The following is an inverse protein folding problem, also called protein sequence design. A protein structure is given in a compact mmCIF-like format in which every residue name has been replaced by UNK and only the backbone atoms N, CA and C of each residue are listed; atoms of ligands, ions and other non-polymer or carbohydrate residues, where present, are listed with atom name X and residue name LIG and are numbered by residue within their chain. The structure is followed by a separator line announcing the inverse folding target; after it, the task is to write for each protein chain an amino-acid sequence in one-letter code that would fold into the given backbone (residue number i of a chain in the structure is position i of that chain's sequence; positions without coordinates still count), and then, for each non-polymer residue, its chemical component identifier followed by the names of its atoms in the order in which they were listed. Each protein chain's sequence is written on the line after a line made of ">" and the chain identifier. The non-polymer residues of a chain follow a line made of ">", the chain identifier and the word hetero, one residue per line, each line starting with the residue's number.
data_IF_774988350286
#
_entry.id   IF_774988350286
#
_cell.length_a   1.000
_cell.length_b   1.000
_cell.length_c   1.000
_cell.angle_alpha   90.00
_cell.angle_beta   90.00
_cell.angle_gamma   90.00
#
_symmetry.space_group_name_H-M   'P 1'
#
loop_
_entity.id
_entity.type
_entity.pdbx_description
1 polymer ?
#
# COMPACT_ATOMS: atom_id res chain seq x y z
N UNK A 1 -2.46 7.54 23.93
CA UNK A 1 -3.32 8.32 23.65
C UNK A 1 -4.46 7.78 22.74
N UNK A 2 -6.17 9.16 22.69
CA UNK A 2 -6.81 8.03 21.94
C UNK A 2 -6.29 8.54 20.29
N UNK A 3 -6.88 7.19 19.82
CA UNK A 3 -6.90 6.72 18.74
C UNK A 3 -7.09 7.87 17.54
N UNK A 4 -6.05 8.66 16.95
CA UNK A 4 -6.11 10.04 16.27
C UNK A 4 -6.80 9.68 14.86
N UNK A 5 -7.04 8.59 14.18
CA UNK A 5 -6.54 8.04 12.79
C UNK A 5 -7.73 6.91 12.84
N UNK A 6 -8.07 6.85 11.13
CA UNK A 6 -9.03 6.28 10.99
C UNK A 6 -8.40 4.86 11.29
N UNK A 7 -9.13 3.53 11.48
CA UNK A 7 -8.49 2.14 11.45
C UNK A 7 -8.04 1.93 9.82
N UNK A 8 -7.52 1.59 9.80
CA UNK A 8 -6.56 1.53 8.52
C UNK A 8 -6.43 0.04 8.12
N UNK A 9 -6.74 -0.45 7.08
CA UNK A 9 -7.02 -1.62 6.51
C UNK A 9 -5.75 -1.26 5.02
N UNK A 10 -4.92 -2.67 5.52
CA UNK A 10 -3.54 -2.69 4.33
C UNK A 10 -3.70 -3.72 3.62
N UNK A 11 -4.13 -4.27 2.64
CA UNK A 11 -4.33 -4.52 1.65
C UNK A 11 -2.76 -4.98 0.75
N UNK A 12 -1.91 -6.26 0.88
CA UNK A 12 -0.43 -6.81 0.39
C UNK A 12 -1.02 -7.32 -1.45
N UNK A 13 -0.75 -6.64 -2.23
CA UNK A 13 -1.27 -6.72 -3.97
C UNK A 13 -0.23 -7.36 -4.46
N UNK A 14 1.33 -7.71 -3.49
CA UNK A 14 2.63 -7.87 -4.74
C UNK A 14 1.79 -9.50 -5.64
N UNK A 15 1.54 -10.42 -4.99
CA UNK A 15 0.73 -11.41 -5.42
C UNK A 15 -0.12 -11.36 -6.83
N UNK A 16 -0.69 -10.00 -7.11
CA UNK A 16 -1.93 -9.74 -8.12
C UNK A 16 -1.19 -8.78 -8.54
N UNK A 17 -1.18 -7.15 -8.19
CA UNK A 17 -0.80 -6.64 -8.93
C UNK A 17 0.67 -6.50 -9.49
N UNK A 18 1.42 -6.84 -8.41
CA UNK A 18 2.82 -6.69 -8.50
C UNK A 18 2.74 -8.02 -9.65
N UNK A 19 3.06 -9.48 -9.26
CA UNK A 19 3.51 -10.74 -10.56
C UNK A 19 2.23 -10.16 -11.58
N UNK A 20 1.58 -9.61 -11.98
CA UNK A 20 0.83 -9.46 -13.08
C UNK A 20 1.44 -8.77 -14.55
N UNK A 21 2.36 -7.99 -14.00
CA UNK A 21 3.61 -7.31 -15.05
C UNK A 21 4.79 -8.05 -15.28
N UNK A 22 5.10 -8.82 -14.45
CA UNK A 22 6.21 -9.48 -14.45
C UNK A 22 6.72 -10.93 -15.34
N UNK A 23 7.45 -11.38 -15.84
CA UNK A 23 7.60 -12.90 -16.04
C UNK A 23 6.81 -13.62 -16.19
N UNK A 24 6.06 -14.07 -17.14
CA UNK A 24 5.17 -15.28 -16.76
C UNK A 24 5.84 -16.95 -16.46
N UNK A 25 7.26 -16.77 -16.72
CA UNK A 25 7.83 -17.66 -16.68
C UNK A 25 8.38 -18.17 -14.68
N UNK A 26 8.24 -17.10 -14.37
CA UNK A 26 8.08 -17.01 -12.73
C UNK A 26 7.52 -18.23 -12.06
N UNK A 27 8.55 -19.25 -11.60
CA UNK A 27 7.97 -20.80 -11.06
C UNK A 27 6.48 -20.77 -10.32
N UNK A 28 5.81 -21.66 -10.12
CA UNK A 28 4.86 -21.66 -9.10
C UNK A 28 5.34 -21.87 -7.63
N UNK A 29 6.37 -22.77 -7.69
CA UNK A 29 6.92 -22.76 -6.39
C UNK A 29 7.62 -21.47 -5.80
N UNK A 30 8.47 -20.21 -6.54
CA UNK A 30 8.79 -19.18 -6.19
C UNK A 30 7.43 -18.29 -5.50
N UNK A 31 6.53 -18.30 -6.09
CA UNK A 31 5.38 -17.68 -5.83
C UNK A 31 4.62 -18.22 -4.73
N UNK A 32 4.80 -19.52 -4.59
CA UNK A 32 4.29 -20.35 -3.39
C UNK A 32 5.29 -20.17 -2.16
N UNK A 33 6.22 -19.81 -2.30
CA UNK A 33 7.34 -19.87 -1.49
C UNK A 33 7.38 -18.51 -0.90
N UNK A 34 6.90 -16.90 -1.56
CA UNK A 34 6.69 -16.30 -0.83
C UNK A 34 5.40 -15.57 -0.35
N UNK A 35 4.04 -16.31 -0.81
CA UNK A 35 2.84 -16.11 -0.82
C UNK A 35 3.16 -16.88 0.84
N UNK A 36 3.58 -18.00 1.23
CA UNK A 36 3.77 -18.42 2.39
C UNK A 36 4.62 -17.36 3.36
N UNK A 37 5.63 -17.26 3.05
CA UNK A 37 6.64 -16.04 3.58
C UNK A 37 5.88 -14.94 4.23
N UNK A 38 4.86 -14.05 3.01
CA UNK A 38 3.71 -13.29 3.45
C UNK A 38 3.25 -13.54 4.68
N UNK A 39 2.42 -14.50 4.27
CA UNK A 39 1.65 -15.07 5.60
C UNK A 39 2.34 -14.95 7.07
N UNK A 40 3.33 -14.68 7.12
CA UNK A 40 4.24 -15.14 8.27
C UNK A 40 4.51 -13.82 8.88
N UNK A 41 4.20 -12.46 8.14
CA UNK A 41 4.41 -11.28 8.27
C UNK A 41 3.42 -10.42 9.03
N UNK A 42 2.85 -11.32 9.35
CA UNK A 42 1.31 -10.52 10.01
C UNK A 42 0.55 -9.98 9.35
N UNK A 43 0.51 -9.33 7.74
CA UNK A 43 -0.23 -9.28 6.85
C UNK A 43 -1.51 -9.68 7.22
N UNK A 44 -2.72 -9.11 7.47
CA UNK A 44 -4.19 -9.34 7.84
C UNK A 44 -4.74 -9.17 6.29
N UNK A 45 -4.32 -9.20 5.34
CA UNK A 45 -5.16 -9.06 3.74
C UNK A 45 -4.24 -9.12 2.83
N UNK A 46 -4.14 -10.33 2.18
CA UNK A 46 -3.25 -10.55 1.33
C UNK A 46 -4.07 -11.20 -0.21
N UNK A 47 -3.86 -9.96 -1.29
CA UNK A 47 -4.31 -10.30 -2.63
C UNK A 47 -3.38 -11.48 -3.60
N UNK A 48 -3.23 -12.74 -3.52
CA UNK A 48 -3.36 -13.88 -3.60
C UNK A 48 -2.74 -14.38 -5.91
N UNK A 49 -3.92 -13.18 -6.43
CA UNK A 49 -3.69 -13.53 -7.37
C UNK A 49 -5.02 -13.23 -8.50
N UNK A 50 -5.61 -13.80 -9.35
CA UNK A 50 -6.64 -13.25 -10.43
C UNK A 50 -7.15 -14.23 -11.17
N UNK A 51 -8.17 -15.11 -10.83
CA UNK A 51 -8.90 -15.57 -11.89
C UNK A 51 -9.54 -15.05 -12.89
N UNK A 52 -8.62 -14.33 -14.33
CA UNK A 52 -8.57 -13.67 -15.38
C UNK A 52 -8.32 -14.68 -16.66
N UNK A 53 -8.55 -14.14 -17.73
CA UNK A 53 -8.24 -15.15 -18.91
C UNK A 53 -6.52 -15.04 -18.94
N UNK A 54 -6.04 -16.14 -19.60
CA UNK A 54 -4.78 -16.17 -19.59
C UNK A 54 -4.07 -15.62 -20.51
N UNK A 55 -5.09 -15.55 -21.80
CA UNK A 55 -4.68 -14.65 -23.24
C UNK A 55 -3.76 -13.31 -22.81
N UNK A 56 -4.71 -12.55 -21.62
CA UNK A 56 -4.57 -11.30 -21.35
C UNK A 56 -3.60 -11.20 -19.98
N UNK A 57 -3.68 -12.03 -19.42
CA UNK A 57 -2.85 -12.34 -18.41
C UNK A 57 -2.05 -13.53 -17.93
N UNK A 58 -0.95 -13.58 -19.15
CA UNK A 58 0.31 -15.21 -18.91
C UNK A 58 0.14 -15.40 -17.52
N UNK A 59 0.49 -14.63 -16.79
CA UNK A 59 1.43 -14.26 -15.29
C UNK A 59 -0.06 -14.72 -14.17
N UNK A 60 -1.23 -15.16 -14.65
CA UNK A 60 -1.94 -15.52 -13.77
C UNK A 60 -2.46 -16.82 -14.29
N UNK A 61 -2.39 -17.23 -14.80
CA UNK A 61 -3.11 -18.62 -16.20
C UNK A 61 -2.56 -19.89 -14.76
N UNK A 62 -1.71 -20.09 -14.20
CA UNK A 62 -1.47 -21.55 -12.99
C UNK A 62 -2.09 -20.65 -11.68
N UNK A 63 -2.97 -19.89 -11.35
CA UNK A 63 -3.78 -19.83 -9.93
C UNK A 63 -3.66 -20.94 -9.06
N UNK A 64 -4.68 -21.60 -10.27
CA UNK A 64 -5.44 -23.06 -9.60
C UNK A 64 -3.87 -23.71 -8.60
N UNK A 65 -3.01 -24.08 -8.98
CA UNK A 65 -1.63 -24.57 -9.12
C UNK A 65 -1.22 -23.68 -7.80
N UNK A 66 -1.51 -22.46 -7.64
CA UNK A 66 -0.98 -21.52 -6.70
C UNK A 66 -1.72 -21.68 -5.47
N UNK A 67 -2.94 -22.08 -5.35
CA UNK A 67 -4.08 -22.03 -4.70
C UNK A 67 -3.99 -23.75 -3.90
N UNK A 68 -3.73 -24.61 -4.88
CA UNK A 68 -3.45 -26.11 -4.40
C UNK A 68 -2.55 -26.22 -3.62
N UNK A 69 -1.25 -25.56 -3.46
CA UNK A 69 -0.15 -25.92 -3.01
C UNK A 69 0.37 -24.51 -2.02
N UNK A 70 -0.47 -23.83 -1.48
CA UNK A 70 0.08 -22.56 -0.63
C UNK A 70 -0.40 -23.03 0.72
N UNK A 71 -0.09 -22.58 1.81
CA UNK A 71 -0.37 -23.15 3.43
C UNK A 71 -0.54 -21.70 3.88
N UNK A 72 -2.39 -21.48 4.23
CA UNK A 72 -3.08 -20.73 4.76
C UNK A 72 -2.88 -20.38 5.94
N UNK A 73 -2.40 -18.82 6.60
CA UNK A 73 -1.98 -18.54 7.73
C UNK A 73 -3.44 -18.17 8.64
N UNK A 74 -3.43 -18.56 9.93
CA UNK A 74 -4.64 -17.79 10.59
C UNK A 74 -4.48 -16.61 10.59
N UNK A 75 -5.91 -16.17 10.81
CA UNK A 75 -5.76 -14.12 11.04
C UNK A 75 -5.78 -13.89 9.66
N UNK A 76 -4.98 -14.39 8.45
CA UNK A 76 -5.02 -13.95 7.36
C UNK A 76 -6.04 -13.70 6.37
N UNK A 77 -6.52 -12.60 5.86
CA UNK A 77 -8.01 -12.72 5.05
C UNK A 77 -7.04 -13.00 3.78
N UNK A 78 -7.24 -14.24 2.58
CA UNK A 78 -6.64 -14.53 1.27
C UNK A 78 -7.96 -13.88 0.44
N UNK A 79 -7.26 -12.89 -0.91
CA UNK A 79 -8.64 -12.82 -1.78
C UNK A 79 -8.40 -12.78 -3.11
N UNK A 80 -8.90 -12.60 -4.10
CA UNK A 80 -8.11 -12.82 -5.60
C UNK A 80 -9.19 -12.61 -6.37
N UNK A 81 -8.50 -11.53 -7.47
CA UNK A 81 -9.33 -10.82 -8.20
C UNK A 81 -10.30 -11.66 -9.26
N UNK A 82 -11.40 -11.80 -9.32
CA UNK A 82 -12.00 -12.10 -10.26
C UNK A 82 -13.24 -11.04 -10.80
N UNK A 83 -12.53 -11.01 -12.66
CA UNK A 83 -13.85 -9.93 -13.32
C UNK A 83 -14.91 -10.39 -14.01
N UNK A 84 -15.40 -11.79 -14.15
CA UNK A 84 -16.52 -12.26 -14.15
C UNK A 84 -17.02 -13.35 -13.62
N UNK A 85 -18.33 -14.01 -14.09
CA UNK A 85 -18.68 -14.96 -13.67
C UNK A 85 -18.16 -16.34 -13.77
N UNK A 86 -17.62 -16.54 -14.62
CA UNK A 86 -16.67 -17.93 -14.82
C UNK A 86 -15.53 -18.25 -13.52
N UNK A 87 -14.53 -16.38 -13.45
CA UNK A 87 -13.65 -16.27 -13.17
C UNK A 87 -14.19 -16.92 -11.45
N UNK A 88 -15.17 -16.33 -10.81
CA UNK A 88 -15.77 -15.93 -10.09
C UNK A 88 -16.40 -17.64 -9.64
N UNK A 89 -17.19 -18.03 -10.28
CA UNK A 89 -16.81 -19.63 -10.13
C UNK A 89 -15.71 -20.78 -10.19
N UNK A 90 -14.47 -20.11 -10.84
CA UNK A 90 -13.31 -20.81 -10.21
C UNK A 90 -12.94 -20.71 -8.94
N UNK A 91 -13.05 -19.33 -8.68
CA UNK A 91 -12.70 -19.00 -6.95
C UNK A 91 -13.62 -19.36 -6.35
N UNK A 92 -14.31 -19.90 -6.36
CA UNK A 92 -15.31 -20.80 -5.17
C UNK A 92 -14.86 -21.83 -5.09
N UNK A 93 -14.09 -22.65 -5.99
CA UNK A 93 -13.52 -24.03 -5.41
C UNK A 93 -12.17 -23.80 -4.64
N UNK A 94 -11.81 -22.94 -4.43
CA UNK A 94 -10.87 -22.66 -2.92
C UNK A 94 -11.50 -22.02 -2.06
N UNK A 95 -12.18 -21.94 -1.86
CA UNK A 95 -13.02 -21.34 -1.07
C UNK A 95 -14.06 -22.41 0.36
N UNK A 96 -13.13 -22.31 1.58
CA UNK A 96 -12.15 -21.99 1.92
C UNK A 96 -10.67 -22.55 1.16
N UNK A 97 -9.63 -21.80 1.44
CA UNK A 97 -9.38 -20.69 2.54
C UNK A 97 -9.50 -19.19 1.51
N UNK A 98 -9.94 -19.25 0.13
CA UNK A 98 -10.03 -17.88 -0.44
C UNK A 98 -11.51 -17.46 0.24
N UNK A 99 -11.41 -16.20 0.55
CA UNK A 99 -12.56 -15.15 1.31
C UNK A 99 -12.70 -14.56 -0.39
N UNK A 100 -13.91 -14.93 -0.87
CA UNK A 100 -14.68 -14.47 -1.81
C UNK A 100 -15.13 -13.01 -1.49
N UNK A 101 -14.46 -11.85 -1.57
CA UNK A 101 -14.64 -10.39 -1.41
C UNK A 101 -15.07 -9.61 -2.50
N UNK A 102 -17.28 -9.90 -2.72
CA UNK A 102 -17.15 -9.19 -3.41
C UNK A 102 -18.01 -7.43 -2.84
N UNK A 103 -16.43 -6.89 -2.72
CA UNK A 103 -16.76 -5.76 -2.22
C UNK A 103 -17.25 -5.46 -1.05
N UNK A 104 -17.62 -6.19 -0.34
CA UNK A 104 -18.03 -6.49 0.98
C UNK A 104 -19.13 -6.43 1.04
N UNK A 105 -20.08 -6.35 1.63
CA UNK A 105 -21.97 -6.43 1.26
C UNK A 105 -22.26 -4.49 0.88
N UNK A 106 -21.62 -4.24 0.07
CA UNK A 106 -21.46 -2.93 -0.65
C UNK A 106 -21.56 -2.61 -1.87
N UNK A 107 -22.16 -3.57 -2.69
CA UNK A 107 -21.88 -3.30 -4.39
C UNK A 107 -21.88 -1.96 -4.86
N UNK A 108 -21.06 -1.56 -5.52
CA UNK A 108 -20.24 -0.20 -6.39
C UNK A 108 -20.75 -0.19 -7.64
N UNK A 109 -21.04 1.48 -7.60
CA UNK A 109 -20.97 2.18 -9.18
C UNK A 109 -19.49 2.79 -9.10
N UNK A 110 -19.02 2.10 -10.29
CA UNK A 110 -17.74 3.00 -10.42
C UNK A 110 -17.24 2.77 -12.02
N UNK A 111 -16.55 3.54 -12.58
CA UNK A 111 -16.29 3.71 -14.01
C UNK A 111 -14.30 4.18 -13.79
N UNK A 112 -13.99 4.10 -14.97
CA UNK A 112 -12.69 4.68 -15.02
C UNK A 112 -12.59 5.88 -15.98
N UNK A 113 -12.38 7.10 -15.27
CA UNK A 113 -12.75 8.76 -15.85
C UNK A 113 -11.65 9.08 -16.76
N UNK A 114 -10.85 7.81 -17.28
CA UNK A 114 -10.31 8.26 -18.58
C UNK A 114 -10.80 7.16 -19.46
N UNK A 115 -11.48 7.57 -20.83
CA UNK A 115 -12.07 6.84 -21.88
C UNK A 115 -11.03 6.21 -22.97
N UNK A 116 -9.85 6.59 -22.89
CA UNK A 116 -8.67 5.92 -23.67
C UNK A 116 -8.05 5.04 -22.74
N UNK A 117 -7.94 5.03 -21.51
CA UNK A 117 -7.76 3.97 -20.57
C UNK A 117 -8.47 2.96 -20.43
N UNK A 118 -9.60 3.06 -20.05
CA UNK A 118 -10.79 2.56 -19.98
C UNK A 118 -10.88 1.25 -21.31
N UNK A 119 -10.80 1.76 -22.25
CA UNK A 119 -10.71 1.13 -23.94
C UNK A 119 -9.57 0.57 -23.93
N UNK A 120 -8.43 0.77 -23.72
CA UNK A 120 -6.82 0.03 -23.17
C UNK A 120 -7.02 -1.41 -22.66
N UNK A 121 -7.61 -0.83 -21.31
CA UNK A 121 -7.39 -2.14 -19.97
C UNK A 121 -8.37 -3.14 -20.16
N UNK A 122 -9.91 -2.41 -20.75
CA UNK A 122 -10.68 -3.63 -20.49
C UNK A 122 -11.59 -3.36 -21.93
N UNK A 123 -11.50 -2.93 -22.70
CA UNK A 123 -11.53 -2.67 -24.20
C UNK A 123 -13.42 -2.27 -24.14
N UNK A 124 -13.65 -1.33 -23.01
CA UNK A 124 -14.84 -0.48 -23.30
C UNK A 124 -14.58 0.81 -23.16
N UNK A 125 -15.71 1.33 -23.31
CA UNK A 125 -15.61 3.34 -22.96
C UNK A 125 -16.22 3.54 -21.77
N UNK A 126 -15.92 4.31 -21.41
CA UNK A 126 -16.85 4.76 -20.26
C UNK A 126 -18.39 4.79 -19.78
N UNK A 127 -18.98 4.66 -21.30
CA UNK A 127 -20.21 4.83 -21.61
C UNK A 127 -20.79 3.66 -21.43
N UNK A 128 -20.05 2.49 -21.70
CA UNK A 128 -20.05 0.95 -21.54
C UNK A 128 -20.08 0.26 -20.07
N UNK A 129 -19.27 1.55 -19.01
CA UNK A 129 -18.92 0.77 -17.71
C UNK A 129 -20.38 1.63 -17.72
N UNK A 130 -20.74 2.40 -17.88
CA UNK A 130 -22.09 2.93 -17.04
C UNK A 130 -23.58 2.48 -17.45
N UNK A 131 -23.66 2.06 -18.54
CA UNK A 131 -24.55 1.45 -18.90
C UNK A 131 -24.95 0.00 -17.79
N UNK A 132 -24.13 -0.51 -17.31
CA UNK A 132 -24.39 -1.30 -16.30
C UNK A 132 -24.86 -1.19 -14.96
N UNK A 133 -24.82 0.33 -14.56
CA UNK A 133 -24.90 0.87 -13.26
C UNK A 133 -26.86 0.57 -12.96
N UNK A 134 -27.26 0.69 -13.84
CA UNK A 134 -28.96 -0.19 -13.83
C UNK A 134 -28.88 -1.37 -13.19
N UNK A 135 -28.28 -2.58 -13.60
CA UNK A 135 -28.22 -3.88 -13.61
C UNK A 135 -27.87 -3.95 -12.10
N UNK A 136 -26.37 -3.48 -11.80
CA UNK A 136 -25.77 -3.40 -10.48
C UNK A 136 -26.94 -3.17 -9.30
N UNK A 137 -27.68 -1.99 -9.84
CA UNK A 137 -28.62 -1.50 -8.83
C UNK A 137 -30.26 -2.57 -8.55
N UNK A 138 -29.88 -2.80 -9.53
CA UNK A 138 -31.52 -3.68 -9.61
C UNK A 138 -31.00 -4.94 -9.03
N UNK A 139 -29.95 -5.83 -9.21
CA UNK A 139 -29.47 -6.61 -8.85
C UNK A 139 -29.19 -6.62 -6.90
N UNK A 140 -28.96 -5.30 -6.34
CA UNK A 140 -28.87 -4.96 -5.16
C UNK A 140 -29.94 -4.99 -5.06
N UNK A 141 -31.20 -4.04 -4.94
CA UNK A 141 -32.64 -4.44 -4.86
C UNK A 141 -32.73 -5.77 -4.49
N UNK A 142 -32.72 -6.56 -5.46
CA UNK A 142 -33.15 -8.00 -5.56
C UNK A 142 -32.63 -8.78 -4.09
N UNK A 143 -31.73 -8.54 -3.62
CA UNK A 143 -30.72 -9.31 -2.98
C UNK A 143 -31.16 -8.42 -1.57
N UNK A 144 -31.81 -7.26 -1.21
CA UNK A 144 -32.02 -6.78 -0.24
C UNK A 144 -30.70 -5.93 0.51
N UNK A 145 -30.35 -5.63 -0.49
CA UNK A 145 -28.41 -5.17 0.14
C UNK A 145 -29.13 -3.33 0.46
N UNK A 146 -28.59 -2.79 1.48
CA UNK A 146 -29.17 -1.30 2.28
C UNK A 146 -27.69 -0.55 1.95
N UNK A 147 -26.54 -0.49 1.91
CA UNK A 147 -25.52 0.12 1.96
C UNK A 147 -24.74 -0.08 0.37
N UNK A 148 -24.01 1.06 -0.11
CA UNK A 148 -23.56 0.77 -1.55
C UNK A 148 -22.10 1.49 -1.41
N UNK A 149 -21.53 1.66 -2.15
CA UNK A 149 -20.13 2.04 -2.49
C UNK A 149 -20.33 3.20 -4.08
N UNK A 150 -19.49 4.34 -3.92
CA UNK A 150 -19.36 5.05 -4.90
C UNK A 150 -17.88 4.93 -5.31
N UNK A 151 -17.55 5.70 -6.71
CA UNK A 151 -16.23 5.81 -6.77
C UNK A 151 -15.51 5.71 -8.13
N UNK A 152 -14.41 5.87 -8.53
CA UNK A 152 -13.86 5.64 -9.46
C UNK A 152 -12.29 5.51 -9.77
N UNK A 153 -11.47 4.72 -10.61
CA UNK A 153 -10.54 4.64 -11.34
C UNK A 153 -10.22 6.04 -12.40
N UNK A 154 -8.54 6.57 -12.35
CA UNK A 154 -8.18 7.19 -12.97
C UNK A 154 -8.72 9.04 -12.58
N UNK A 155 -8.75 9.29 -10.91
CA UNK A 155 -9.50 10.19 -10.89
C UNK A 155 -8.95 11.23 -10.31
N UNK A 156 -7.41 11.22 -10.73
CA UNK A 156 -6.89 12.56 -10.54
C UNK A 156 -6.46 12.86 -11.79
N UNK A 157 -6.13 12.18 -12.98
CA UNK A 157 -5.47 12.28 -14.31
C UNK A 157 -5.43 11.26 -14.81
N UNK A 158 -4.65 11.66 -15.93
CA UNK A 158 -4.27 10.47 -16.85
C UNK A 158 -3.45 10.80 -17.85
N UNK A 159 -2.57 9.69 -17.97
CA UNK A 159 -1.02 9.94 -19.07
C UNK A 159 -1.74 10.44 -20.63
N UNK A 160 -3.00 10.29 -20.76
CA UNK A 160 -3.68 9.92 -21.89
C UNK A 160 -4.28 11.51 -22.25
N UNK A 161 -5.18 12.22 -21.30
CA UNK A 161 -5.87 13.21 -21.05
C UNK A 161 -5.69 14.35 -20.17
N UNK A 162 -4.38 14.45 -19.98
CA UNK A 162 -4.14 15.19 -18.40
C UNK A 162 -4.67 15.29 -17.52
N UNK A 163 -4.50 16.35 -16.32
CA UNK A 163 -5.14 16.38 -14.82
C UNK A 163 -6.69 16.58 -15.18
N UNK A 164 -7.39 15.79 -13.91
CA UNK A 164 -8.93 16.11 -14.00
C UNK A 164 -8.77 16.96 -12.43
N UNK A 165 -9.38 17.89 -12.17
CA UNK A 165 -9.96 18.58 -10.77
C UNK A 165 -10.75 17.74 -10.16
N UNK A 166 -10.43 17.82 -8.90
CA UNK A 166 -11.53 17.42 -7.87
C UNK A 166 -13.10 17.41 -8.28
N UNK A 167 -13.02 19.07 -8.60
CA UNK A 167 -14.76 18.79 -9.58
C UNK A 167 -15.36 18.39 -10.11
N UNK A 168 -14.64 17.66 -10.99
CA UNK A 168 -15.04 16.60 -12.02
C UNK A 168 -15.26 15.02 -11.02
N UNK A 169 -14.32 14.91 -10.43
CA UNK A 169 -14.49 13.87 -9.81
C UNK A 169 -15.68 13.82 -8.55
N UNK A 170 -16.40 14.78 -7.70
CA UNK A 170 -16.84 14.89 -7.39
C UNK A 170 -18.27 15.10 -8.37
N UNK A 171 -18.38 15.78 -9.32
CA UNK A 171 -19.47 15.53 -9.97
C UNK A 171 -20.04 14.19 -10.38
N UNK A 172 -19.17 13.08 -10.55
CA UNK A 172 -19.24 11.76 -10.91
C UNK A 172 -19.65 10.93 -9.54
N UNK A 173 -19.06 11.53 -8.96
CA UNK A 173 -19.83 10.39 -6.84
C UNK A 173 -21.19 11.48 -7.11
N UNK A 174 -21.29 12.42 -7.28
CA UNK A 174 -22.58 12.96 -7.17
C UNK A 174 -23.67 11.98 -7.65
N UNK A 175 -23.49 12.20 -8.94
CA UNK A 175 -24.41 10.90 -9.98
C UNK A 175 -24.73 9.87 -9.79
N UNK A 176 -23.38 9.12 -9.57
CA UNK A 176 -23.25 7.75 -8.39
C UNK A 176 -24.07 8.10 -7.60
N UNK A 177 -24.03 8.38 -6.36
CA UNK A 177 -24.55 8.62 -5.20
C UNK A 177 -26.15 8.99 -5.47
N UNK A 178 -26.84 9.93 -6.85
CA UNK A 178 -28.05 10.08 -6.78
C UNK A 178 -28.94 9.09 -7.07
N UNK A 179 -28.19 8.11 -7.80
CA UNK A 179 -28.49 6.61 -8.34
C UNK A 179 -28.93 5.52 -7.67
N UNK A 180 -28.14 5.64 -6.50
CA UNK A 180 -28.15 4.24 -5.43
C UNK A 180 -29.29 5.04 -4.53
N UNK A 181 -29.54 6.49 -4.25
CA UNK A 181 -30.60 7.20 -3.30
C UNK A 181 -31.96 6.78 -3.95
N UNK A 182 -32.08 7.15 -5.66
CA UNK A 182 -33.13 7.01 -6.15
C UNK A 182 -33.89 5.07 -5.75
N UNK A 183 -32.91 4.34 -5.67
CA UNK A 183 -33.00 3.09 -4.99
C UNK A 183 -33.57 2.65 -4.11
N UNK A 184 -33.32 3.69 -3.01
CA UNK A 184 -33.01 3.62 -1.73
C UNK A 184 -32.04 2.44 -1.02
N UNK A 185 -31.31 2.85 -1.42
CA UNK A 185 -29.66 2.49 -1.19
C UNK A 185 -28.65 3.22 -0.32
N UNK A 186 -28.58 3.10 0.87
CA UNK A 186 -27.34 4.57 1.31
C UNK A 186 -25.63 3.89 0.94
N UNK A 187 -25.16 5.00 0.63
CA UNK A 187 -24.06 5.29 0.01
C UNK A 187 -22.65 5.47 1.63
N UNK A 188 -22.34 4.24 2.19
CA UNK A 188 -21.72 4.44 3.15
C UNK A 188 -20.26 4.65 2.75
N UNK A 189 -20.15 4.37 1.53
CA UNK A 189 -18.41 4.12 1.25
C UNK A 189 -17.62 5.05 -0.47
N UNK A 190 -16.53 5.18 0.05
CA UNK A 190 -16.15 5.76 -1.33
C UNK A 190 -14.80 5.47 -1.58
N UNK A 191 -14.41 5.19 -2.96
CA UNK A 191 -13.12 4.78 -3.45
C UNK A 191 -12.18 5.74 -4.97
N UNK A 192 -11.05 5.96 -4.41
CA UNK A 192 -10.49 6.97 -5.22
C UNK A 192 -9.37 5.78 -5.50
N UNK A 193 -9.09 5.74 -7.24
CA UNK A 193 -8.17 4.41 -7.86
C UNK A 193 -7.24 5.39 -8.66
N UNK A 194 -6.03 5.33 -8.85
CA UNK A 194 -5.08 5.77 -9.61
C UNK A 194 -4.02 4.94 -10.57
N UNK A 195 -4.69 4.22 -11.67
CA UNK A 195 -3.78 3.48 -12.33
C UNK A 195 -2.47 4.05 -12.90
N UNK A 196 -2.22 5.43 -12.86
CA UNK A 196 -1.42 5.79 -13.66
C UNK A 196 -0.36 7.18 -13.02
N UNK A 197 -0.63 7.33 -11.58
CA UNK A 197 0.20 7.83 -10.87
C UNK A 197 -0.08 9.46 -10.97
N UNK A 198 -1.17 10.15 -11.30
CA UNK A 198 -1.32 11.06 -10.97
C UNK A 198 -2.06 11.45 -9.56
N UNK A 199 -1.42 10.53 -8.63
CA UNK A 199 -2.25 10.83 -7.38
C UNK A 199 -0.57 12.11 -6.69
N UNK A 200 -1.46 12.80 -5.93
CA UNK A 200 -0.14 13.90 -5.34
C UNK A 200 -1.20 14.30 -3.75
N UNK A 201 -0.29 14.37 -3.07
CA UNK A 201 -1.47 14.81 -1.54
C UNK A 201 -1.74 15.67 -1.54
N UNK A 202 -2.25 16.57 -1.61
CA UNK A 202 -3.11 18.00 -2.00
C UNK A 202 -4.82 17.95 -2.62
N UNK A 203 -4.29 17.04 -3.83
CA UNK A 203 -5.59 16.04 -4.17
C UNK A 203 -5.85 15.08 -3.93
N UNK A 204 -5.52 14.12 -3.03
CA UNK A 204 -5.73 13.50 -2.52
C UNK A 204 -6.63 14.10 -0.99
N UNK A 205 -6.30 15.02 -0.24
CA UNK A 205 -6.33 15.46 1.00
C UNK A 205 -7.96 16.09 0.37
N UNK A 206 -7.73 17.44 -0.75
CA UNK A 206 -9.32 18.02 -1.38
C UNK A 206 -10.00 16.64 -1.40
N UNK A 207 -9.87 15.83 -2.31
CA UNK A 207 -11.29 14.56 -2.54
C UNK A 207 -11.75 14.36 -1.30
N UNK A 208 -10.69 13.23 -0.46
CA UNK A 208 -11.40 13.30 0.48
C UNK A 208 -12.16 13.98 1.51
N UNK A 209 -11.43 14.69 1.74
CA UNK A 209 -12.41 16.45 2.49
C UNK A 209 -13.96 16.72 1.97
N UNK A 210 -13.62 16.69 0.55
CA UNK A 210 -15.11 17.53 0.05
C UNK A 210 -15.74 16.23 -0.03
N UNK A 211 -15.63 14.49 -0.34
CA UNK A 211 -16.29 13.50 -0.35
C UNK A 211 -16.75 13.70 1.56
N UNK A 212 -16.32 13.58 2.81
CA UNK A 212 -16.81 13.74 3.76
C UNK A 212 -17.66 15.01 4.39
N UNK A 213 -17.25 16.32 3.94
CA UNK A 213 -18.11 17.44 3.68
C UNK A 213 -19.84 17.01 3.15
N UNK A 214 -19.02 16.79 1.94
CA UNK A 214 -20.29 16.60 1.29
C UNK A 214 -21.74 15.49 1.68
N UNK A 215 -21.41 13.80 2.23
CA UNK A 215 -21.76 13.29 2.25
C UNK A 215 -21.45 12.41 4.03
N UNK A 216 -21.40 12.99 4.92
CA UNK A 216 -20.88 12.31 6.16
C UNK A 216 -21.40 11.23 6.63
N UNK A 217 -22.11 10.48 6.10
CA UNK A 217 -22.52 8.91 6.02
C UNK A 217 -21.52 7.92 5.45
N UNK A 218 -20.71 8.63 4.26
CA UNK A 218 -19.55 8.18 4.10
C UNK A 218 -18.54 7.67 4.88
N UNK A 219 -18.17 6.49 5.61
CA UNK A 219 -17.44 5.96 6.69
C UNK A 219 -15.99 5.46 6.33
N UNK A 220 -16.89 4.64 5.04
CA UNK A 220 -15.47 3.66 4.58
C UNK A 220 -14.81 4.34 3.28
N UNK A 221 -13.61 4.47 3.19
CA UNK A 221 -12.73 5.34 2.36
C UNK A 221 -11.99 3.76 1.98
N UNK A 222 -11.57 4.21 0.62
CA UNK A 222 -10.28 3.60 -0.47
C UNK A 222 -9.68 4.07 -0.94
N UNK A 223 -8.12 3.98 -1.05
CA UNK A 223 -7.48 4.29 -2.10
C UNK A 223 -6.11 3.29 -2.76
N UNK A 224 -6.29 3.32 -3.99
CA UNK A 224 -5.35 2.38 -4.79
C UNK A 224 -4.42 3.92 -5.04
N UNK A 225 -2.96 3.57 -4.99
CA UNK A 225 -2.40 5.38 -5.59
C UNK A 225 -0.96 4.37 -5.92
N UNK A 226 -0.73 4.48 -7.36
CA UNK A 226 0.47 4.23 -7.85
C UNK A 226 1.96 5.04 -7.47
N UNK A 227 2.90 4.64 -8.06
CA UNK A 227 4.12 5.24 -7.17
C UNK A 227 5.08 5.68 -8.32
N UNK A 228 4.61 6.11 -9.74
CA UNK A 228 5.46 6.20 -10.42
C UNK A 228 6.28 7.31 -10.46
N UNK A 229 5.60 8.13 -9.60
CA UNK A 229 6.29 9.48 -9.27
C UNK A 229 6.73 9.90 -7.89
N UNK A 230 6.47 8.87 -7.13
CA UNK A 230 7.11 8.83 -5.94
C UNK A 230 6.15 9.55 -5.19
N UNK A 231 4.74 9.31 -5.34
CA UNK A 231 3.98 10.39 -3.89
C UNK A 231 2.71 9.51 -3.61
N UNK A 232 2.83 8.08 -4.28
CA UNK A 232 1.81 7.14 -3.43
C UNK A 232 1.82 7.06 -2.07
N UNK A 233 2.90 7.38 -1.46
CA UNK A 233 3.22 6.94 0.06
C UNK A 233 2.83 8.90 0.52
N UNK A 234 3.11 10.02 0.24
CA UNK A 234 2.35 11.14 0.70
C UNK A 234 1.43 10.90 0.22
N UNK A 235 0.66 10.64 -0.50
CA UNK A 235 -0.88 10.70 -1.17
C UNK A 235 -1.51 9.69 0.15
N UNK A 236 -0.82 8.10 0.83
CA UNK A 236 -1.50 7.18 2.07
C UNK A 236 -1.84 8.60 2.55
N UNK A 237 -0.59 8.94 3.34
CA UNK A 237 -0.57 9.93 4.27
C UNK A 237 -1.84 10.92 4.59
N UNK A 238 -1.90 11.77 3.47
CA UNK A 238 -2.83 12.97 3.16
C UNK A 238 -4.25 12.01 3.40
N UNK A 239 -4.42 10.78 2.85
CA UNK A 239 -5.44 10.16 3.05
C UNK A 239 -6.00 9.95 4.39
N UNK A 240 -4.75 9.29 4.94
CA UNK A 240 -4.63 8.76 6.55
C UNK A 240 -5.25 10.64 7.25
N UNK A 241 -4.44 11.28 7.34
CA UNK A 241 -4.95 12.82 8.13
C UNK A 241 -6.17 13.53 7.71
N UNK A 242 -6.70 13.22 6.77
CA UNK A 242 -8.01 13.86 6.49
C UNK A 242 -9.46 12.85 7.01
N UNK A 243 -9.01 11.72 7.63
CA UNK A 243 -10.16 10.96 8.01
C UNK A 243 -9.69 10.88 9.86
N UNK A 244 -11.11 10.54 10.42
CA UNK A 244 -10.82 10.84 11.59
C UNK A 244 -11.18 8.94 12.32
N UNK A 245 -11.15 8.64 13.94
CA UNK A 245 -11.14 7.65 14.37
C UNK A 245 -12.21 7.01 13.97
N UNK A 246 -13.49 7.65 13.67
CA UNK A 246 -14.98 6.88 13.56
C UNK A 246 -14.89 6.35 12.26
N UNK A 247 -13.90 6.51 10.49
CA UNK A 247 -13.38 6.24 9.67
C UNK A 247 -12.71 4.78 9.84
N UNK A 248 -12.87 3.65 8.29
CA UNK A 248 -12.63 3.10 7.82
C UNK A 248 -11.52 3.32 6.77
N UNK A 249 -10.68 3.12 6.28
CA UNK A 249 -9.64 3.13 5.37
C UNK A 249 -8.66 2.25 5.03
N UNK A 250 -9.09 1.99 3.69
CA UNK A 250 -8.18 0.21 2.60
C UNK A 250 -7.57 1.24 2.03
N UNK A 251 -6.03 0.43 2.41
CA UNK A 251 -5.13 1.11 1.52
C UNK A 251 -4.46 0.02 0.79
N UNK A 252 -4.02 0.17 -0.78
CA UNK A 252 -3.45 -0.76 -1.70
C UNK A 252 -2.11 -1.02 -1.67
N UNK A 253 -1.04 -1.75 -1.35
CA UNK A 253 -0.03 -2.19 -2.00
C UNK A 253 1.05 -2.80 -2.08
N UNK A 254 2.14 -2.62 -2.31
CA UNK A 254 2.96 -4.06 -2.90
C UNK A 254 4.57 -4.12 -2.29
N UNK A 255 4.58 -5.54 -1.44
CA UNK A 255 6.14 -5.37 -1.25
C UNK A 255 7.27 -5.16 -2.29
N UNK A 256 8.22 -4.07 -1.94
CA UNK A 256 8.84 -3.37 -2.45
C UNK A 256 8.33 -2.83 -3.49
N UNK A 257 7.23 -2.23 -3.99
CA UNK A 257 6.87 -1.50 -5.12
C UNK A 257 6.87 -1.48 -5.78
N UNK A 258 6.83 -2.86 -6.27
CA UNK A 258 6.66 -3.31 -7.52
C UNK A 258 5.40 -3.47 -7.70
N UNK A 259 4.80 -3.90 -9.54
CA UNK A 259 3.72 -4.06 -10.04
C UNK A 259 3.10 -2.65 -10.00
N UNK A 260 1.87 -2.77 -10.93
CA UNK A 260 1.38 -1.38 -11.76
C UNK A 260 0.26 -2.30 -13.01
N UNK A 261 -0.15 -0.80 -13.05
CA UNK A 261 -1.18 -1.51 -14.55
C UNK A 261 -0.17 -1.63 -15.91
N UNK A 262 -0.41 -2.31 -16.75
CA UNK A 262 0.70 -2.56 -17.91
C UNK A 262 -0.03 -1.91 -18.98
N UNK A 263 -1.07 -1.13 -19.26
CA UNK A 263 -2.10 -0.64 -19.80
C UNK A 263 -2.08 1.00 -19.67
N UNK A 264 -1.35 1.25 -18.81
CA UNK A 264 -1.57 2.68 -18.37
C UNK A 264 -0.30 3.79 -18.89
N UNK A 265 0.48 3.08 -19.48
CA UNK A 265 1.84 3.63 -20.47
C UNK A 265 2.92 3.36 -19.91
N UNK A 266 3.10 3.42 -18.91
CA UNK A 266 4.09 2.79 -17.81
C UNK A 266 4.71 1.81 -17.71
N UNK A 267 3.70 0.82 -17.93
CA UNK A 267 4.58 -0.73 -17.90
C UNK A 267 4.98 -1.00 -16.31
N UNK A 268 6.27 -1.30 -16.17
CA UNK A 268 7.02 -1.87 -14.60
C UNK A 268 7.14 -0.93 -14.11
N UNK A 269 7.46 0.27 -14.52
CA UNK A 269 8.05 1.50 -14.06
C UNK A 269 6.41 2.45 -13.38
N UNK A 270 5.53 1.71 -13.38
CA UNK A 270 4.24 2.38 -12.79
C UNK A 270 4.12 2.20 -11.61
N UNK A 271 4.43 1.26 -10.95
CA UNK A 271 4.94 1.20 -9.40
C UNK A 271 3.22 1.01 -8.68
N UNK A 272 4.02 0.22 -6.90
CA UNK A 272 2.88 0.87 -6.32
C UNK A 272 3.74 1.42 -5.22
N UNK A 273 3.10 1.95 -4.11
CA UNK A 273 3.71 2.57 -2.95
C UNK A 273 4.08 0.75 -2.73
N UNK A 274 5.52 0.60 -1.83
CA UNK A 274 6.36 -0.35 -0.93
C UNK A 274 5.49 -0.33 0.34
N UNK A 275 5.06 -1.49 0.45
CA UNK A 275 4.59 -1.99 1.88
C UNK A 275 5.54 -2.13 3.29
N UNK A 276 6.35 -2.53 2.64
CA UNK A 276 7.36 -2.51 3.87
C UNK A 276 7.59 -0.44 4.55
N UNK A 277 7.37 0.66 3.35
CA UNK A 277 7.79 2.04 3.56
C UNK A 277 6.38 2.63 4.09
N UNK A 278 5.04 2.24 3.40
CA UNK A 278 4.14 2.24 4.11
C UNK A 278 3.54 1.62 5.61
N UNK A 279 4.10 0.44 5.94
CA UNK A 279 4.20 0.55 7.38
C UNK A 279 5.13 0.73 8.08
N UNK A 280 6.28 1.08 7.65
CA UNK A 280 6.96 2.20 9.18
C UNK A 280 6.45 3.63 8.65
N UNK A 281 5.83 4.27 8.04
CA UNK A 281 5.11 5.35 8.09
C UNK A 281 3.72 5.43 9.14
N UNK A 282 3.19 4.13 8.86
CA UNK A 282 1.95 4.18 9.82
C UNK A 282 2.70 3.88 11.08
N UNK A 283 3.42 3.24 11.50
CA UNK A 283 4.12 2.54 12.45
C UNK A 283 4.32 3.68 13.60
N UNK A 284 5.16 4.49 12.77
CA UNK A 284 5.88 5.94 13.69
C UNK A 284 5.07 6.88 13.62
N UNK A 285 3.10 6.84 13.22
CA UNK A 285 2.41 7.10 13.09
C UNK A 285 1.21 7.01 14.60
N UNK A 286 2.07 5.58 14.98
CA UNK A 286 1.22 4.95 15.78
C UNK A 286 -0.30 4.42 15.76
N UNK A 287 -0.17 4.43 14.13
CA UNK A 287 -1.19 3.09 13.76
C UNK A 287 -0.77 1.78 13.74
N UNK A 288 -1.44 0.86 14.71
CA UNK A 288 -1.01 -0.50 14.61
C UNK A 288 -1.40 -1.18 13.40
N UNK A 289 -0.68 -1.81 12.62
CA UNK A 289 -1.10 -2.97 11.45
C UNK A 289 -0.47 -3.74 12.14
N UNK A 290 0.26 -4.41 13.11
CA UNK A 290 0.39 -5.97 13.34
C UNK A 290 1.35 -6.30 12.02
N UNK A 291 2.26 -5.81 11.62
CA UNK A 291 3.15 -6.26 10.40
C UNK A 291 4.33 -6.29 11.24
N UNK A 292 5.24 -7.20 11.00
CA UNK A 292 6.65 -7.52 11.45
C UNK A 292 7.24 -6.90 10.31
N UNK A 293 8.08 -5.54 9.95
CA UNK A 293 9.02 -5.18 9.01
C UNK A 293 10.32 -5.96 9.30
N UNK A 294 10.85 -6.90 9.90
CA UNK A 294 11.81 -7.22 9.96
C UNK A 294 11.62 -8.84 8.99
N UNK A 295 10.72 -9.84 9.08
CA UNK A 295 9.87 -10.34 8.09
C UNK A 295 9.53 -9.96 6.65
N UNK A 296 8.89 -8.56 6.58
CA UNK A 296 8.36 -8.15 5.30
C UNK A 296 9.67 -7.94 4.52
N UNK A 297 10.90 -7.46 5.41
CA UNK A 297 12.19 -7.06 4.44
C UNK A 297 12.92 -8.57 3.80
N UNK A 298 12.92 -9.43 4.39
CA UNK A 298 12.68 -10.93 4.33
C UNK A 298 12.34 -10.86 2.66
N UNK A 299 10.97 -10.82 2.98
CA UNK A 299 9.74 -11.23 1.77
C UNK A 299 10.40 -10.06 0.68
N UNK A 300 10.51 -9.08 0.61
CA UNK A 300 11.58 -8.41 -0.57
C UNK A 300 12.51 -8.39 -0.53
N UNK A 301 13.47 -8.98 0.04
CA UNK A 301 14.49 -9.87 -0.61
C UNK A 301 14.58 -10.61 -0.99
N UNK A 302 13.83 -11.84 -0.97
CA UNK A 302 13.38 -13.04 -1.52
C UNK A 302 13.08 -12.84 -3.20
N UNK A 303 12.39 -11.59 -3.02
CA UNK A 303 10.80 -11.40 -4.21
C UNK A 303 12.61 -10.76 -4.82
N UNK A 304 13.18 -9.77 -4.76
CA UNK A 304 14.61 -9.39 -5.43
C UNK A 304 15.15 -10.64 -5.86
N UNK A 305 15.50 -11.58 -5.31
CA UNK A 305 15.91 -12.44 -5.54
C UNK A 305 15.51 -13.12 -6.71
N UNK A 306 14.01 -13.65 -6.70
CA UNK A 306 13.16 -14.44 -7.74
C UNK A 306 13.50 -13.36 -8.87
N UNK A 307 13.15 -11.81 -9.02
CA UNK A 307 12.93 -11.14 -10.02
C UNK A 307 14.57 -11.08 -10.69
N UNK A 308 15.50 -10.79 -10.19
CA UNK A 308 16.98 -10.66 -10.53
C UNK A 308 17.17 -9.17 -10.45
N UNK A 309 16.39 -8.56 -9.70
CA UNK A 309 16.52 -6.99 -9.88
C UNK A 309 16.10 -6.22 -8.76
N UNK A 310 17.15 -5.40 -8.05
CA UNK A 310 16.57 -4.52 -6.61
C UNK A 310 15.41 -3.58 -7.45
N UNK A 311 13.90 -3.76 -6.00
CA UNK A 311 12.86 -3.37 -5.77
C UNK A 311 13.27 -1.59 -5.60
N UNK A 312 12.23 -1.35 -5.26
CA UNK A 312 11.85 0.54 -4.81
C UNK A 312 11.72 0.73 -3.70
N UNK A 313 11.50 -0.21 -3.06
CA UNK A 313 11.34 -0.08 -1.25
C UNK A 313 12.22 0.59 -0.95
N UNK A 314 12.55 1.51 0.40
CA UNK A 314 13.00 2.40 0.88
C UNK A 314 13.78 1.69 2.31
N UNK A 315 12.67 0.90 3.02
CA UNK A 315 12.87 0.34 4.20
C UNK A 315 13.71 -1.01 4.25
N UNK A 316 13.54 -1.29 3.24
CA UNK A 316 14.08 -2.66 2.47
C UNK A 316 15.65 -2.53 2.58
N UNK A 317 16.12 -1.58 2.23
CA UNK A 317 16.85 -1.19 1.78
C UNK A 317 18.26 -0.46 2.74
N UNK A 318 18.00 0.25 4.23
CA UNK A 318 17.89 1.21 5.11
C UNK A 318 18.04 0.76 6.85
N UNK A 319 17.11 -0.47 6.55
CA UNK A 319 16.40 -1.18 7.71
C UNK A 319 15.00 -0.29 8.31
N UNK A 320 14.54 -0.50 8.89
CA UNK A 320 13.36 0.71 10.05
C UNK A 320 14.13 1.52 10.93
N UNK A 321 13.32 2.48 11.22
CA UNK A 321 14.01 3.25 12.14
C UNK A 321 14.49 2.94 13.71
N UNK A 322 15.77 2.74 14.39
CA UNK A 322 15.70 1.80 15.24
C UNK A 322 15.48 2.95 16.79
N UNK A 323 13.55 1.88 17.44
CA UNK A 323 13.30 2.25 18.33
C UNK A 323 13.75 1.85 19.40
N UNK A 324 14.59 1.61 20.03
CA UNK A 324 15.57 0.80 21.31
C UNK A 324 16.77 0.27 21.40
N UNK A 325 17.27 0.42 22.50
CA UNK A 325 18.58 0.41 22.86
C UNK A 325 19.59 -0.60 21.89
N UNK A 326 18.70 -1.74 22.07
CA UNK A 326 19.55 -2.74 21.27
C UNK A 326 19.65 -2.58 20.15
N UNK A 327 18.10 -1.86 19.39
CA UNK A 327 18.17 -1.69 17.85
C UNK A 327 18.88 -0.61 17.45
N UNK A 328 19.82 0.59 18.07
CA UNK A 328 20.38 1.69 17.91
C UNK A 328 21.80 0.80 17.19
N UNK A 329 22.16 1.67 16.37
CA UNK A 329 23.39 1.14 15.59
C UNK A 329 24.74 1.76 16.41
N UNK A 330 25.90 0.49 16.48
CA UNK A 330 26.91 0.40 17.28
C UNK A 330 27.75 2.10 17.25
N UNK A 331 27.73 3.06 17.91
CA UNK A 331 28.85 4.20 17.76
C UNK A 331 30.39 4.33 16.83
N UNK A 332 30.95 2.48 16.83
CA UNK A 332 31.87 2.57 16.24
C UNK A 332 31.43 1.52 14.87
N UNK A 333 30.38 1.80 14.56
CA UNK A 333 29.99 1.27 12.72
C UNK A 333 30.79 1.89 12.08
N UNK A 334 31.25 1.36 11.30
CA UNK A 334 32.55 1.87 10.31
C UNK A 334 32.13 2.60 8.71
N UNK A 335 32.62 3.29 8.46
CA UNK A 335 32.19 3.99 6.66
C UNK A 335 30.95 2.84 5.70
N UNK A 336 30.15 3.05 5.66
CA UNK A 336 28.79 2.36 5.11
C UNK A 336 29.43 2.65 3.44
N UNK A 337 29.36 2.46 3.18
CA UNK A 337 29.66 2.55 1.76
C UNK A 337 28.96 1.77 0.27
N UNK A 338 28.26 0.87 0.90
CA UNK A 338 27.43 -0.23 -0.28
C UNK A 338 25.96 -0.47 0.17
N UNK A 339 24.78 -0.74 -0.49
CA UNK A 339 23.78 -1.42 0.16
C UNK A 339 23.84 -3.03 0.66
N UNK A 340 24.58 -3.53 0.45
CA UNK A 340 24.97 -4.68 1.01
C UNK A 340 25.62 -4.83 2.54
N UNK A 341 26.56 -3.43 2.73
CA UNK A 341 27.17 -3.25 4.33
C UNK A 341 25.78 -2.53 4.95
N UNK A 342 24.69 -1.86 4.39
CA UNK A 342 23.91 -1.47 4.83
C UNK A 342 22.81 -2.20 5.64
N UNK A 343 22.95 -3.32 4.93
CA UNK A 343 22.23 -4.68 5.57
C UNK A 343 22.52 -4.97 7.04
N UNK A 344 23.29 -4.36 7.30
CA UNK A 344 24.10 -4.83 9.19
C UNK A 344 22.99 -4.27 9.92
N UNK A 345 21.69 -3.65 9.98
CA UNK A 345 20.47 -3.35 10.90
C UNK A 345 19.98 -4.77 11.18
N UNK A 346 20.23 -6.08 10.29
CA UNK A 346 20.23 -6.82 10.31
C UNK A 346 20.42 -8.37 10.41
N UNK A 347 21.81 -7.83 9.45
CA UNK A 347 23.08 -9.54 9.31
C UNK A 347 24.26 -8.69 10.22
N UNK A 348 23.68 -7.96 11.53
CA UNK A 348 24.75 -7.00 12.07
C UNK A 348 25.94 -7.04 11.47
N UNK A 349 27.44 -7.01 12.51
CA UNK A 349 28.10 -5.77 12.65
C UNK A 349 29.61 -7.23 11.10
N UNK A 350 29.11 -8.17 11.11
CA UNK A 350 29.89 -8.77 9.89
C UNK A 350 29.40 -8.19 8.53
N UNK A 351 28.58 -7.55 8.27
CA UNK A 351 27.77 -6.87 6.45
C UNK A 351 28.90 -5.60 6.70
N UNK A 352 29.87 -4.99 7.56
CA UNK A 352 31.29 -4.32 6.94
C UNK A 352 32.14 -4.67 7.88
N UNK A 353 32.54 -5.96 7.56
CA UNK A 353 34.08 -5.95 8.37
C UNK A 353 35.07 -5.15 7.19
N UNK A 354 36.11 -5.30 7.93
CA UNK A 354 36.78 -4.57 7.09
C UNK A 354 36.40 -2.88 6.99
N UNK A 355 35.35 -2.20 7.37
CA UNK A 355 35.01 -1.33 6.60
C UNK A 355 36.49 0.11 7.42
N UNK A 356 36.27 1.23 7.54
CA UNK A 356 37.34 2.30 7.08
C UNK A 356 36.50 3.18 8.77
N UNK A 357 37.34 2.88 9.57
CA UNK A 357 36.81 4.13 10.39
C UNK A 357 37.24 5.44 10.26
N UNK A 358 37.26 6.96 10.13
CA UNK A 358 37.87 7.95 9.66
C UNK A 358 38.26 8.53 11.45
N UNK A 359 37.72 7.79 12.61
CA UNK A 359 38.22 8.12 14.08
C UNK A 359 39.49 7.66 14.15
N UNK A 360 39.80 7.57 15.17
CA UNK A 360 41.28 7.64 15.74
C UNK A 360 41.42 6.59 16.72
N UNK A 361 40.23 6.80 17.27
CA UNK A 361 39.83 6.13 18.99
C UNK A 361 38.23 6.19 18.48
N UNK A 362 38.05 5.01 19.76
CA UNK A 362 37.06 4.42 19.44
C UNK A 362 35.76 6.02 20.55
N UNK A 363 34.12 5.54 19.66
CA UNK A 363 33.43 6.95 20.01
C UNK A 363 33.37 6.69 21.24
N UNK A 364 32.76 8.31 22.13
CA UNK A 364 32.02 8.14 23.29
C UNK A 364 31.51 9.32 23.14
N UNK A 365 30.22 9.07 23.61
CA UNK A 365 29.30 10.25 23.84
C UNK A 365 28.60 10.32 25.04
N UNK A 366 28.72 10.81 26.12
CA UNK A 366 27.52 10.93 26.85
C UNK A 366 26.36 11.22 26.71
N UNK A 367 25.49 11.32 25.89
CA UNK A 367 24.53 11.57 25.43
C UNK A 367 24.26 10.05 24.91
N UNK A 368 24.97 9.14 24.27
CA UNK A 368 24.45 7.61 24.31
C UNK A 368 24.58 6.82 25.63
N UNK A 369 25.36 7.40 26.26
CA UNK A 369 25.58 7.04 28.16
C UNK A 369 23.68 7.16 28.74
N UNK A 370 23.16 8.83 28.51
CA UNK A 370 22.12 8.76 28.94
C UNK A 370 21.00 7.84 28.02
N UNK A 371 20.77 7.86 26.92
CA UNK A 371 20.24 6.58 26.13
C UNK A 371 20.35 5.30 26.72
N UNK A 372 21.09 5.13 27.06
CA UNK A 372 21.76 4.10 27.52
C UNK A 372 21.22 3.71 28.78
N UNK A 373 20.80 4.83 29.75
CA UNK A 373 20.11 4.59 30.69
C UNK A 373 18.74 4.62 31.17
N UNK A 374 18.34 5.32 29.46
CA UNK A 374 16.77 5.27 29.67
C UNK A 374 16.19 6.61 29.42
N UNK A 375 17.05 7.74 29.30
CA UNK A 375 17.00 9.22 29.47
C UNK A 375 17.24 9.41 28.22
N UNK A 376 16.41 10.32 27.92
CA UNK A 376 16.85 11.95 26.46
C UNK A 376 18.04 12.07 26.14
N UNK A 377 18.12 11.70 24.81
CA UNK A 377 19.77 12.09 24.53
C UNK A 377 19.78 13.49 24.74
N UNK A 378 19.27 14.46 24.74
CA UNK A 378 19.00 15.58 25.21
C UNK A 378 17.55 16.02 25.57
N UNK A 379 17.78 17.24 26.50
CA UNK A 379 16.74 17.33 27.47
C UNK A 379 16.22 18.78 26.82
N UNK A 380 15.36 19.14 26.32
CA UNK A 380 14.86 20.76 26.30
C UNK A 380 14.84 21.63 27.33
N UNK A 381 14.90 21.44 28.64
CA UNK A 381 15.56 22.51 29.23
C UNK A 381 16.71 22.36 30.05
N UNK A 382 17.28 21.50 30.11
CA UNK A 382 18.51 21.06 30.50
C UNK A 382 19.89 21.71 29.91
N UNK A 383 20.98 21.06 30.54
CA UNK A 383 22.42 22.11 30.15
C UNK A 383 22.93 21.81 29.39
N UNK A 384 22.63 22.18 28.05
CA UNK A 384 23.40 21.94 26.28
C UNK A 384 24.62 22.31 26.86
N UNK A 385 25.53 21.89 25.37
CA UNK A 385 26.65 21.96 25.19
C UNK A 385 26.83 23.12 24.85
N UNK A 386 26.42 23.99 24.85
CA UNK A 386 26.36 25.72 24.50
C UNK A 386 26.57 26.52 25.87
N UNK A 387 25.71 25.96 27.17
CA UNK A 387 25.51 26.21 28.11
C UNK A 387 26.92 25.67 29.31
N UNK A 388 27.26 24.96 28.78
CA UNK A 388 28.84 24.51 29.37
C UNK A 388 29.73 25.41 28.73
N UNK A 389 30.58 25.99 30.12
CA UNK A 389 31.58 26.83 30.37
C UNK A 389 33.50 26.30 29.20
N UNK A 390 33.25 25.36 28.43
CA UNK A 390 33.58 25.08 27.53
C UNK A 390 33.49 25.45 26.20
N UNK A 391 32.11 25.92 25.97
CA UNK A 391 31.83 26.25 24.57
C UNK A 391 32.40 27.76 24.38
N UNK A 392 32.60 27.60 22.93
CA UNK A 392 32.74 28.84 22.22
C UNK A 392 31.47 30.24 22.42
N UNK A 393 31.99 30.97 23.85
CA UNK A 393 30.61 32.22 23.41
C UNK A 393 30.82 33.17 22.74
N UNK A 394 30.12 33.19 21.77
CA UNK A 394 30.37 34.81 20.86
C UNK A 394 30.96 35.65 21.53
N UNK A 395 32.44 36.54 20.70
CA UNK A 395 33.31 37.51 21.44
C UNK A 395 31.84 38.44 21.20
N UNK A 396 31.70 39.32 22.60
CA UNK A 396 31.20 40.56 22.47
C UNK A 396 31.91 41.79 21.77
#
# INVERSE_FOLDING_TARGET
>A
MPQQYPKVTYKEEGMREGMQIEDANISIDDKVTLLDALGETGLDHIVVGSFVSPRYTPQMARIDELMQKFKPKEGVTYTALALNEQGVERAKQYSPPLTLDRRGNRPGLSMHMCDVFARRNTNRSQMQEMERWPQVIATAQERGIKEASIGANASMGSNFLGDFSADVYIKLLEKQHELWNDAGIEVTAASVGDPMSWCHPAKVEEIFYRVKEKWPEITHFSGHFHNARGMAIPSMYAAITSLGPDDELALDGTIGGFGGCPYCGNGRVTGMAPTEDAVHMMDDMGIDTGVDLDKLIDCVWMLEEILGRSLYGHVSKAGPRPKTIDKLYDMNAPFIETPEQAKHFKTGSKAYEGGVSPWREPIKSPYRERVEKGLPAYEVDGDWPWSEGFFPKPSN
#
